data_IF_609252491492
#
_entry.id   IF_609252491492
#
_cell.length_a   1.000
_cell.length_b   1.000
_cell.length_c   1.000
_cell.angle_alpha   90.00
_cell.angle_beta   90.00
_cell.angle_gamma   90.00
#
_symmetry.space_group_name_H-M   'P 1'
#
loop_
_entity.id
_entity.type
_entity.pdbx_description
1 polymer ?
#
# COMPACT_ATOMS: atom_id res chain seq x y z
N UNK A 1 -53.50 29.45 -44.86
CA UNK A 1 -52.82 28.22 -44.10
C UNK A 1 -51.32 27.67 -44.71
N UNK A 2 -50.30 28.43 -45.08
CA UNK A 2 -48.70 27.34 -45.15
C UNK A 2 -48.36 26.10 -44.32
N UNK A 3 -47.81 25.46 -44.97
CA UNK A 3 -47.91 24.69 -43.77
C UNK A 3 -46.10 24.86 -43.82
N UNK A 4 -45.73 25.17 -43.00
CA UNK A 4 -44.28 25.40 -42.35
C UNK A 4 -43.32 23.35 -42.78
N UNK A 5 -42.49 23.83 -43.66
CA UNK A 5 -41.33 22.98 -44.15
C UNK A 5 -40.44 21.93 -42.94
N UNK A 6 -40.56 20.67 -42.39
CA UNK A 6 -39.98 20.23 -42.14
C UNK A 6 -38.48 20.31 -41.86
N UNK A 7 -37.32 21.11 -41.13
CA UNK A 7 -36.28 21.60 -41.51
C UNK A 7 -35.27 20.04 -40.79
N UNK A 8 -34.91 19.10 -41.79
CA UNK A 8 -34.36 17.78 -41.27
C UNK A 8 -32.95 18.46 -40.72
N UNK A 9 -32.51 19.60 -41.06
CA UNK A 9 -30.90 20.13 -40.81
C UNK A 9 -30.54 20.43 -39.44
N UNK A 10 -32.01 20.35 -38.62
CA UNK A 10 -31.59 21.26 -37.32
C UNK A 10 -31.68 19.64 -36.49
N UNK A 11 -32.13 18.58 -36.90
CA UNK A 11 -31.80 17.33 -36.24
C UNK A 11 -30.41 16.34 -36.46
N UNK A 12 -30.02 16.54 -37.47
CA UNK A 12 -28.73 16.73 -38.43
C UNK A 12 -27.68 17.53 -37.34
N UNK A 13 -28.11 18.53 -37.36
CA UNK A 13 -27.04 19.45 -36.18
C UNK A 13 -27.19 19.16 -34.71
N UNK A 14 -28.18 18.48 -34.18
CA UNK A 14 -28.19 18.31 -33.03
C UNK A 14 -27.57 16.52 -32.94
N UNK A 15 -27.54 15.75 -33.92
CA UNK A 15 -27.12 14.87 -33.71
C UNK A 15 -25.27 14.48 -34.11
N UNK A 16 -24.98 15.75 -34.49
CA UNK A 16 -23.31 16.01 -34.67
C UNK A 16 -22.57 16.40 -33.21
N UNK A 17 -23.90 17.09 -32.91
CA UNK A 17 -23.26 18.39 -31.47
C UNK A 17 -23.39 17.03 -30.16
N UNK A 18 -24.06 15.96 -30.52
CA UNK A 18 -24.31 14.48 -29.55
C UNK A 18 -22.93 13.96 -29.59
N UNK A 19 -22.60 13.67 -30.90
CA UNK A 19 -21.21 12.78 -31.25
C UNK A 19 -20.00 13.74 -30.50
N UNK A 20 -19.95 14.86 -31.03
CA UNK A 20 -18.80 15.48 -29.86
C UNK A 20 -17.99 15.25 -28.41
N UNK A 21 -19.67 14.78 -27.65
CA UNK A 21 -19.29 14.79 -26.52
C UNK A 21 -18.56 13.01 -26.15
N UNK A 22 -18.50 12.78 -27.76
CA UNK A 22 -17.57 11.53 -27.31
C UNK A 22 -16.06 11.70 -26.39
N UNK A 23 -16.16 11.52 -25.19
CA UNK A 23 -15.39 11.91 -24.10
C UNK A 23 -13.76 11.43 -24.46
N UNK A 24 -13.27 12.18 -24.60
CA UNK A 24 -11.43 12.12 -24.56
C UNK A 24 -10.83 11.11 -23.09
N UNK A 25 -11.34 9.74 -24.05
CA UNK A 25 -10.30 8.71 -23.33
C UNK A 25 -9.26 8.94 -23.31
N UNK A 26 -8.63 9.78 -22.23
CA UNK A 26 -7.36 10.17 -21.66
C UNK A 26 -6.66 8.72 -21.80
N UNK A 27 -6.13 8.13 -22.08
CA UNK A 27 -4.97 6.92 -21.51
C UNK A 27 -4.23 7.58 -20.54
N UNK A 28 -4.30 6.88 -19.37
CA UNK A 28 -3.90 7.33 -17.76
C UNK A 28 -1.76 7.42 -18.58
N UNK A 29 -1.71 8.36 -18.18
CA UNK A 29 0.07 8.70 -17.93
C UNK A 29 0.59 7.28 -17.77
N UNK A 30 1.60 7.03 -18.42
CA UNK A 30 2.53 5.54 -18.15
C UNK A 30 3.56 6.31 -17.05
N UNK A 31 3.55 5.28 -15.99
CA UNK A 31 4.49 6.14 -15.04
C UNK A 31 5.72 4.93 -15.33
N UNK A 32 5.71 3.88 -15.79
CA UNK A 32 7.04 3.06 -15.55
C UNK A 32 6.54 1.24 -16.43
N UNK A 33 7.75 0.91 -16.40
CA UNK A 33 7.78 -0.66 -16.85
C UNK A 33 8.46 -1.71 -16.00
N UNK A 34 7.54 -2.68 -15.85
CA UNK A 34 8.24 -4.04 -14.77
C UNK A 34 9.38 -4.48 -15.55
N UNK A 35 10.30 -4.69 -14.91
CA UNK A 35 11.79 -5.14 -15.58
C UNK A 35 12.25 -6.66 -14.80
N UNK A 36 12.12 -6.75 -13.93
CA UNK A 36 12.15 -8.07 -13.10
C UNK A 36 10.81 -8.72 -12.05
N UNK A 37 10.49 -9.48 -12.54
CA UNK A 37 9.59 -9.89 -11.85
C UNK A 37 9.56 -11.78 -11.08
N UNK A 38 9.75 -11.86 -9.27
CA UNK A 38 9.72 -13.19 -8.84
C UNK A 38 8.58 -13.17 -7.95
N UNK A 39 7.66 -14.17 -8.82
CA UNK A 39 6.79 -14.48 -8.13
C UNK A 39 5.02 -13.23 -8.66
N UNK A 40 4.03 -13.64 -8.35
CA UNK A 40 3.03 -12.85 -9.15
C UNK A 40 2.43 -11.50 -8.82
N UNK A 41 2.56 -10.37 -9.18
CA UNK A 41 2.43 -9.02 -9.17
C UNK A 41 1.20 -8.70 -9.82
N UNK A 42 0.18 -8.19 -8.39
CA UNK A 42 -0.90 -7.84 -9.15
C UNK A 42 -1.49 -6.03 -9.04
N UNK A 43 -1.97 -5.68 -10.05
CA UNK A 43 -2.29 -4.16 -9.80
C UNK A 43 -3.72 -3.93 -10.10
N UNK A 44 -4.05 -3.04 -9.03
CA UNK A 44 -5.85 -2.56 -9.28
C UNK A 44 -5.63 -1.03 -9.76
N UNK A 45 -6.28 -1.23 -10.74
CA UNK A 45 -6.39 -0.31 -11.76
C UNK A 45 -7.43 1.20 -11.03
N UNK A 46 -7.62 2.12 -11.99
CA UNK A 46 -8.57 2.97 -11.00
C UNK A 46 -9.75 2.83 -11.08
N UNK A 47 -9.92 2.01 -12.17
CA UNK A 47 -11.64 1.51 -12.74
C UNK A 47 -12.25 0.40 -11.49
N UNK A 48 -10.84 0.19 -10.94
CA UNK A 48 -11.09 -1.17 -9.91
C UNK A 48 -11.14 -2.37 -10.12
N UNK A 49 -10.79 -2.71 -11.55
CA UNK A 49 -10.17 -4.26 -12.00
C UNK A 49 -9.15 -4.09 -11.17
N UNK A 50 -8.54 -5.42 -11.15
CA UNK A 50 -7.84 -6.62 -10.55
C UNK A 50 -7.17 -7.34 -11.76
N UNK A 51 -5.99 -6.85 -12.17
CA UNK A 51 -4.71 -7.29 -13.35
C UNK A 51 -3.69 -8.45 -12.37
N UNK A 52 -2.98 -9.28 -13.17
CA UNK A 52 -1.79 -9.58 -12.89
C UNK A 52 -0.98 -9.32 -13.55
N UNK A 53 -0.02 -8.65 -13.52
CA UNK A 53 1.35 -8.14 -14.54
C UNK A 53 2.33 -9.05 -14.41
N UNK A 54 2.64 -8.59 -15.77
CA UNK A 54 3.99 -9.68 -15.43
C UNK A 54 5.12 -8.69 -15.76
N UNK A 55 6.61 -9.55 -16.07
CA UNK A 55 8.27 -8.77 -16.56
C UNK A 55 7.32 -8.17 -18.12
N UNK A 56 8.02 -6.89 -18.23
CA UNK A 56 7.41 -6.08 -19.25
C UNK A 56 6.68 -5.31 -19.60
N UNK A 57 5.40 -5.12 -18.53
CA UNK A 57 4.22 -5.03 -18.59
C UNK A 57 3.88 -3.42 -18.05
N UNK A 58 3.67 -2.41 -18.48
CA UNK A 58 2.94 -1.18 -18.35
C UNK A 58 2.83 -1.05 -17.24
N UNK A 59 3.27 0.24 -16.40
CA UNK A 59 2.51 0.91 -14.75
C UNK A 59 1.59 1.70 -15.44
N UNK A 60 0.58 2.27 -14.93
CA UNK A 60 -0.32 3.53 -15.28
C UNK A 60 0.16 4.28 -13.90
N UNK A 61 -0.40 5.45 -14.19
CA UNK A 61 -0.55 6.23 -13.09
C UNK A 61 -1.92 6.33 -12.13
N UNK A 62 -2.29 5.75 -11.00
CA UNK A 62 -3.44 5.63 -10.19
C UNK A 62 -3.23 4.09 -9.78
N UNK A 63 -2.31 3.06 -10.82
CA UNK A 63 -2.29 1.93 -10.16
C UNK A 63 -1.76 1.47 -9.06
N UNK A 64 -2.75 0.68 -8.08
CA UNK A 64 -2.11 -0.18 -7.16
C UNK A 64 -1.53 -1.39 -7.63
N UNK A 65 -0.16 -1.51 -6.56
CA UNK A 65 0.72 -2.53 -7.17
C UNK A 65 0.49 -3.11 -6.30
N UNK A 66 0.43 -4.71 -5.52
CA UNK A 66 0.50 -5.70 -4.64
C UNK A 66 1.62 -6.91 -5.07
N UNK A 67 2.65 -7.27 -4.20
CA UNK A 67 3.02 -8.52 -4.19
C UNK A 67 2.79 -9.71 -3.23
N UNK A 68 2.81 -10.87 -3.49
CA UNK A 68 2.02 -11.65 -2.86
C UNK A 68 3.25 -12.72 -2.48
N UNK A 69 3.42 -13.17 -1.31
CA UNK A 69 3.83 -14.43 -1.00
C UNK A 69 5.19 -14.19 -0.81
N UNK A 70 6.11 -14.68 -1.77
CA UNK A 70 8.16 -14.72 -1.20
C UNK A 70 8.23 -13.58 -2.27
N UNK A 71 7.61 -12.80 -3.18
CA UNK A 71 7.48 -12.55 -4.52
C UNK A 71 8.31 -11.16 -4.03
N UNK A 72 9.11 -10.66 -5.17
CA UNK A 72 9.79 -9.11 -5.57
C UNK A 72 9.11 -9.43 -6.80
N UNK A 73 9.38 -7.40 -6.99
CA UNK A 73 9.10 -6.83 -8.58
C UNK A 73 9.75 -6.11 -8.76
N UNK A 74 10.49 -5.39 -9.86
CA UNK A 74 11.13 -4.40 -9.57
C UNK A 74 10.57 -3.42 -10.96
N UNK A 75 10.22 -2.22 -11.24
CA UNK A 75 9.72 -1.43 -11.32
C UNK A 75 10.81 -0.12 -12.33
N UNK A 76 11.23 -0.11 -13.67
CA UNK A 76 11.63 1.22 -13.95
C UNK A 76 10.90 2.54 -14.38
N UNK A 77 10.77 3.06 -13.57
CA UNK A 77 10.44 4.51 -14.04
C UNK A 77 10.78 5.15 -15.37
N UNK A 78 10.01 5.73 -16.11
CA UNK A 78 10.17 6.73 -17.09
C UNK A 78 11.43 7.90 -16.78
N UNK A 79 11.56 8.72 -15.43
CA UNK A 79 13.22 9.13 -15.11
C UNK A 79 14.39 8.35 -14.63
N UNK A 80 14.19 7.17 -15.38
CA UNK A 80 15.62 5.75 -15.03
C UNK A 80 15.53 5.50 -13.77
N UNK A 81 14.46 6.26 -12.52
CA UNK A 81 14.77 5.46 -11.35
C UNK A 81 14.26 4.00 -11.60
N UNK A 82 14.74 3.38 -9.98
CA UNK A 82 14.15 1.79 -9.60
C UNK A 82 13.24 1.89 -8.68
N UNK A 83 12.47 1.32 -8.67
CA UNK A 83 11.64 0.80 -7.68
C UNK A 83 11.34 -0.85 -7.21
N UNK A 84 12.27 -1.16 -6.48
CA UNK A 84 12.59 -2.59 -6.06
C UNK A 84 11.18 -2.96 -4.77
N UNK A 85 10.23 -3.92 -4.91
CA UNK A 85 9.03 -3.99 -3.78
C UNK A 85 9.68 -5.41 -3.64
N UNK A 86 9.27 -5.34 -2.09
CA UNK A 86 9.62 -6.50 -1.09
C UNK A 86 8.14 -7.38 -1.29
N UNK A 87 8.07 -8.64 -0.73
CA UNK A 87 6.73 -9.30 -0.64
C UNK A 87 6.09 -8.82 0.46
N UNK A 88 5.03 -9.16 0.40
CA UNK A 88 3.73 -8.55 1.09
C UNK A 88 3.30 -6.71 1.13
N UNK A 89 4.29 -6.52 -0.42
CA UNK A 89 4.03 -4.84 -0.58
C UNK A 89 2.87 -4.15 -1.33
N UNK A 90 2.30 -3.18 -0.55
CA UNK A 90 1.54 -2.72 -1.39
C UNK A 90 1.29 -0.92 -1.85
N UNK A 91 1.88 -1.04 -3.02
CA UNK A 91 2.38 0.56 -3.42
C UNK A 91 1.11 0.95 -4.72
N UNK A 92 0.86 2.37 -4.24
CA UNK A 92 -0.20 2.95 -5.19
C UNK A 92 1.03 4.19 -6.16
N UNK A 93 0.71 4.14 -7.08
CA UNK A 93 1.42 5.00 -7.94
C UNK A 93 0.16 6.70 -7.77
N UNK A 94 0.32 7.55 -6.98
CA UNK A 94 -0.83 8.45 -7.22
C UNK A 94 -0.30 9.43 -8.30
N UNK A 95 0.68 10.19 -8.81
CA UNK A 95 0.94 10.71 -9.61
C UNK A 95 1.96 10.51 -10.50
N UNK A 96 2.16 10.59 -11.16
CA UNK A 96 3.77 10.45 -12.01
C UNK A 96 3.71 11.43 -13.50
N UNK A 97 4.59 12.30 -13.71
CA UNK A 97 4.57 13.36 -14.55
C UNK A 97 6.44 13.92 -15.01
N UNK A 98 6.59 12.86 -15.50
CA UNK A 98 8.16 13.55 -16.23
C UNK A 98 8.09 13.54 -17.91
N UNK A 99 8.75 14.90 -17.88
CA UNK A 99 8.93 15.46 -19.28
C UNK A 99 10.03 16.37 -19.37
N UNK A 100 11.20 16.08 -20.53
CA UNK A 100 12.31 17.27 -20.65
C UNK A 100 11.99 18.19 -20.49
N UNK A 101 11.21 18.78 -21.50
CA UNK A 101 10.77 19.98 -22.06
C UNK A 101 9.76 20.82 -21.34
N UNK A 102 9.20 19.98 -19.83
CA UNK A 102 8.07 20.94 -18.66
C UNK A 102 8.56 20.52 -17.62
N UNK A 103 9.93 20.65 -17.19
CA UNK A 103 10.46 20.67 -15.64
C UNK A 103 9.29 21.16 -14.36
N UNK A 104 8.77 22.22 -15.09
CA UNK A 104 7.38 22.67 -14.25
C UNK A 104 6.52 21.85 -13.14
N UNK A 105 6.03 20.71 -14.63
CA UNK A 105 5.01 19.57 -14.53
C UNK A 105 5.57 18.66 -14.08
N UNK A 106 6.63 18.65 -13.38
CA UNK A 106 7.57 17.21 -12.75
C UNK A 106 6.46 17.23 -11.66
N UNK A 107 6.10 15.89 -11.24
CA UNK A 107 5.51 15.20 -9.84
C UNK A 107 5.93 13.64 -9.81
N UNK A 108 6.31 12.90 -8.77
CA UNK A 108 6.40 11.75 -8.67
C UNK A 108 5.84 11.90 -7.28
N UNK A 109 4.79 11.09 -7.02
CA UNK A 109 3.86 10.97 -5.82
C UNK A 109 3.60 9.65 -5.66
N UNK A 110 4.19 8.79 -4.51
CA UNK A 110 4.15 7.14 -4.40
C UNK A 110 3.37 7.29 -3.10
N UNK A 111 2.26 6.77 -2.81
CA UNK A 111 1.86 6.22 -1.36
C UNK A 111 2.38 4.74 -1.02
N UNK A 112 3.09 4.59 -0.08
CA UNK A 112 3.16 3.00 0.48
C UNK A 112 2.29 2.64 1.57
N UNK A 113 1.18 2.16 1.46
CA UNK A 113 0.53 1.20 2.08
C UNK A 113 0.59 0.37 3.13
N UNK A 114 1.46 -0.95 2.93
CA UNK A 114 2.35 -1.66 3.87
C UNK A 114 3.21 -2.48 3.03
N UNK A 115 4.48 -3.03 3.87
CA UNK A 115 5.46 -3.81 3.70
C UNK A 115 6.59 -2.99 3.00
N UNK A 116 7.82 -3.06 2.32
CA UNK A 116 8.57 -2.61 1.98
C UNK A 116 9.10 -2.21 0.51
N UNK A 117 9.57 -1.50 0.33
CA UNK A 117 10.25 -0.80 -1.28
C UNK A 117 11.78 -0.16 -0.76
N UNK A 118 12.68 -0.38 -1.95
CA UNK A 118 13.74 0.24 -2.20
C UNK A 118 13.26 1.11 -3.28
N UNK A 119 13.77 2.10 -3.68
CA UNK A 119 14.08 3.59 -3.95
C UNK A 119 14.92 3.84 -4.63
N UNK A 120 15.75 3.98 -5.79
CA UNK A 120 16.87 4.18 -6.19
C UNK A 120 16.78 5.69 -7.04
N UNK A 121 17.49 6.96 -7.00
CA UNK A 121 16.84 7.91 -7.13
C UNK A 121 16.95 8.21 -8.46
N UNK A 122 16.26 8.49 -9.35
CA UNK A 122 15.92 9.15 -10.71
C UNK A 122 16.45 10.30 -11.33
N UNK A 123 16.50 10.79 -11.99
CA UNK A 123 16.57 12.01 -13.20
C UNK A 123 15.42 12.94 -12.69
N UNK A 124 14.29 12.96 -12.55
CA UNK A 124 13.85 13.76 -12.04
C UNK A 124 13.76 13.97 -9.82
N UNK A 125 14.33 13.02 -9.79
CA UNK A 125 14.51 13.34 -8.17
C UNK A 125 16.14 14.09 -8.26
N UNK A 126 16.83 14.59 -9.50
CA UNK A 126 17.96 15.11 -8.77
C UNK A 126 17.88 16.52 -9.81
N UNK A 127 16.79 16.61 -11.07
CA UNK A 127 15.89 18.35 -11.49
C UNK A 127 15.15 18.92 -10.58
N UNK A 128 14.55 17.79 -9.86
CA UNK A 128 13.22 18.35 -9.20
C UNK A 128 13.39 17.59 -8.01
N UNK A 129 14.00 17.93 -6.93
CA UNK A 129 14.07 17.58 -5.74
C UNK A 129 13.05 17.32 -4.54
N UNK A 130 12.05 18.61 -4.78
CA UNK A 130 10.97 18.65 -3.59
C UNK A 130 9.84 17.87 -4.13
N UNK A 131 9.75 17.13 -5.35
CA UNK A 131 8.91 16.76 -6.44
C UNK A 131 8.72 15.05 -6.52
N UNK A 132 9.71 14.65 -6.06
CA UNK A 132 9.86 13.22 -5.16
C UNK A 132 9.15 13.05 -3.73
N UNK A 133 8.41 12.58 -3.68
CA UNK A 133 7.41 12.47 -2.51
C UNK A 133 7.06 10.70 -2.51
N UNK A 134 7.26 9.94 -1.29
CA UNK A 134 6.91 8.82 -0.67
C UNK A 134 6.12 8.90 0.07
N UNK A 135 4.41 8.81 0.29
CA UNK A 135 3.75 8.86 0.94
C UNK A 135 3.74 7.62 1.50
N UNK A 136 3.65 7.78 3.39
CA UNK A 136 2.81 6.67 4.20
C UNK A 136 1.76 6.89 5.16
N UNK A 137 0.94 6.34 5.46
CA UNK A 137 0.38 6.42 7.12
C UNK A 137 1.39 6.91 8.64
N UNK A 138 2.86 7.21 8.12
CA UNK A 138 2.93 7.99 9.12
C UNK A 138 4.20 9.34 9.02
N UNK A 139 3.84 9.32 7.98
CA UNK A 139 4.63 10.52 7.21
C UNK A 139 4.61 10.63 5.77
N UNK A 140 5.32 11.62 5.41
CA UNK A 140 5.55 12.13 3.93
C UNK A 140 7.22 12.00 4.19
N UNK A 141 7.72 11.12 3.14
CA UNK A 141 9.38 11.29 3.29
C UNK A 141 10.00 11.41 1.55
N UNK A 142 10.35 12.99 1.30
CA UNK A 142 10.93 13.72 0.19
C UNK A 142 11.85 12.82 0.59
N UNK A 143 12.23 12.18 -1.06
CA UNK A 143 12.96 11.30 -1.19
C UNK A 143 14.23 11.77 -2.04
N UNK A 144 14.13 13.28 -2.97
CA UNK A 144 15.38 14.03 -3.82
C UNK A 144 15.37 13.27 -5.00
N UNK A 145 16.93 12.78 -4.64
CA UNK A 145 17.73 11.87 -5.40
C UNK A 145 18.18 10.67 -4.54
N UNK A 146 17.99 10.62 -3.53
CA UNK A 146 18.47 9.52 -2.22
C UNK A 146 17.98 8.10 -2.61
N UNK A 147 19.04 7.21 -2.65
CA UNK A 147 18.66 5.70 -2.49
C UNK A 147 17.80 5.29 -1.16
N UNK A 148 17.01 5.06 -0.93
CA UNK A 148 16.79 4.42 0.59
C UNK A 148 15.71 3.23 0.24
N UNK A 149 15.96 2.69 1.49
CA UNK A 149 14.91 1.11 1.46
C UNK A 149 13.97 1.88 2.84
N UNK A 150 12.58 1.34 2.84
CA UNK A 150 11.50 1.87 3.61
C UNK A 150 10.37 0.88 3.64
N UNK A 151 10.35 0.71 5.00
CA UNK A 151 9.34 -0.90 5.48
C UNK A 151 8.38 0.02 6.38
N UNK A 152 7.13 -0.06 5.82
CA UNK A 152 5.91 0.29 6.89
C UNK A 152 5.49 -1.07 7.13
N UNK A 153 5.24 -1.41 8.26
CA UNK A 153 4.19 -2.34 9.17
C UNK A 153 3.43 -1.71 9.88
N UNK A 154 2.34 -1.53 9.63
CA UNK A 154 0.54 -1.27 10.07
C UNK A 154 0.73 -1.66 11.59
N UNK A 155 0.19 -1.28 12.42
CA UNK A 155 -0.35 -1.23 14.29
C UNK A 155 -1.56 -2.28 13.67
N UNK A 156 -1.26 -3.62 14.03
CA UNK A 156 -2.32 -4.51 13.81
C UNK A 156 -3.58 -3.83 14.42
N UNK A 157 -4.61 -3.10 13.80
CA UNK A 157 -5.57 -2.62 13.73
C UNK A 157 -7.03 -3.94 14.00
N UNK A 158 -6.83 -4.17 15.33
CA UNK A 158 -8.07 -5.22 16.02
C UNK A 158 -8.97 -4.57 15.25
N UNK A 159 -9.30 -4.85 14.14
CA UNK A 159 -11.13 -4.79 13.53
C UNK A 159 -11.99 -5.28 14.34
N UNK A 160 -12.38 -4.44 15.30
CA UNK A 160 -13.25 -4.41 16.81
C UNK A 160 -14.55 -4.43 15.78
N UNK A 161 -15.06 -5.16 15.36
CA UNK A 161 -16.24 -5.84 14.64
C UNK A 161 -17.32 -6.57 15.49
N UNK A 162 -17.15 -5.63 16.73
CA UNK A 162 -18.01 -5.69 18.04
C UNK A 162 -18.35 -5.06 18.70
N UNK A 163 -19.52 -4.44 18.88
CA UNK A 163 -20.28 -4.73 20.10
C UNK A 163 -21.47 -3.62 19.90
N UNK A 164 -21.75 -2.76 19.23
CA UNK A 164 -23.01 -2.07 19.06
C UNK A 164 -24.72 -2.50 19.31
N UNK A 165 -24.79 -3.73 18.05
CA UNK A 165 -25.76 -4.18 18.33
C UNK A 165 -25.67 -4.97 20.37
N UNK A 166 -24.86 -5.74 20.59
CA UNK A 166 -24.83 -6.36 22.08
C UNK A 166 -24.97 -5.50 23.15
N UNK A 167 -24.36 -4.49 23.19
CA UNK A 167 -24.71 -3.06 24.56
C UNK A 167 -26.50 -2.94 23.74
N UNK A 168 -27.10 -2.66 22.95
CA UNK A 168 -28.58 -2.42 22.90
C UNK A 168 -29.53 -3.21 23.50
N UNK A 169 -28.86 -4.89 22.67
CA UNK A 169 -29.61 -5.89 23.68
C UNK A 169 -29.87 -6.12 25.04
N UNK A 170 -28.52 -5.74 25.65
CA UNK A 170 -28.39 -6.05 27.23
C UNK A 170 -29.16 -4.93 27.72
N UNK A 171 -29.63 -3.95 27.67
CA UNK A 171 -30.00 -2.15 28.23
C UNK A 171 -31.62 -3.16 28.36
N UNK A 172 -31.89 -3.76 27.13
CA UNK A 172 -33.38 -3.58 26.51
C UNK A 172 -33.62 -5.08 27.97
N UNK A 173 -32.73 -5.95 28.12
CA UNK A 173 -32.88 -7.17 28.59
C UNK A 173 -33.09 -7.19 30.24
N UNK A 174 -32.42 -5.99 30.72
CA UNK A 174 -32.86 -5.33 32.15
C UNK A 174 -33.87 -5.28 32.39
N UNK A 175 -34.34 -4.58 31.76
CA UNK A 175 -36.20 -3.82 32.01
C UNK A 175 -36.80 -4.91 32.12
N UNK A 176 -36.49 -6.23 31.94
CA UNK A 176 -37.65 -7.29 31.99
C UNK A 176 -37.61 -7.53 33.14
N UNK A 177 -37.07 -7.97 33.67
CA UNK A 177 -36.74 -8.82 35.34
C UNK A 177 -37.10 -7.86 36.22
N UNK A 178 -37.91 -6.94 36.17
CA UNK A 178 -38.44 -6.49 37.24
C UNK A 178 -40.26 -6.49 37.50
N UNK A 179 -40.80 -7.46 36.98
CA UNK A 179 -42.45 -8.10 36.85
C UNK A 179 -42.62 -9.45 37.12
N UNK A 180 -42.65 -9.62 38.47
CA UNK A 180 -43.04 -10.77 38.58
C UNK A 180 -43.95 -10.95 39.84
N UNK A 181 -45.34 -10.78 39.83
CA UNK A 181 -46.23 -10.91 40.68
C UNK A 181 -46.82 -12.92 41.15
N UNK A 182 -47.31 -13.13 42.12
CA UNK A 182 -47.51 -14.37 42.88
C UNK A 182 -48.53 -15.01 42.41
N UNK A 183 -49.11 -15.44 41.14
CA UNK A 183 -49.86 -16.28 40.96
C UNK A 183 -49.55 -16.72 39.75
N UNK A 184 -49.89 -18.44 39.67
CA UNK A 184 -50.15 -19.32 38.67
C UNK A 184 -48.73 -20.30 38.46
N UNK A 185 -48.78 -21.66 39.55
CA UNK A 185 -47.45 -21.91 39.76
C UNK A 185 -47.84 -23.62 38.98
N UNK A 186 -48.27 -23.52 37.99
CA UNK A 186 -47.62 -25.25 36.94
C UNK A 186 -47.47 -25.00 35.81
N UNK A 187 -48.26 -24.29 34.99
CA UNK A 187 -47.72 -24.34 33.24
C UNK A 187 -46.83 -23.17 33.44
N UNK A 188 -46.98 -22.09 33.98
CA UNK A 188 -45.88 -20.94 34.04
C UNK A 188 -44.84 -21.77 34.32
N UNK A 189 -44.35 -22.58 35.25
CA UNK A 189 -43.37 -23.12 35.59
C UNK A 189 -42.30 -24.06 34.57
N UNK A 190 -43.39 -24.58 33.60
CA UNK A 190 -42.97 -25.55 32.82
C UNK A 190 -42.72 -24.72 31.59
N UNK A 191 -43.14 -23.26 31.34
CA UNK A 191 -42.74 -22.29 30.38
C UNK A 191 -41.97 -21.47 30.36
N UNK A 192 -41.48 -21.01 31.94
CA UNK A 192 -40.61 -20.72 32.11
C UNK A 192 -39.22 -21.58 32.11
N UNK A 193 -39.10 -22.43 32.63
CA UNK A 193 -37.96 -23.54 32.36
C UNK A 193 -37.72 -23.45 30.98
N UNK A 194 -38.95 -24.18 29.70
CA UNK A 194 -38.60 -24.29 28.72
C UNK A 194 -37.97 -22.88 28.02
N UNK A 195 -38.02 -21.69 28.43
CA UNK A 195 -37.83 -20.20 28.10
C UNK A 195 -36.05 -20.28 28.92
N UNK A 196 -36.03 -20.13 29.78
CA UNK A 196 -35.11 -20.28 30.62
C UNK A 196 -33.73 -21.39 29.62
N UNK A 197 -34.29 -22.52 29.58
CA UNK A 197 -32.92 -23.52 28.50
C UNK A 197 -33.31 -22.48 27.21
N UNK A 198 -33.97 -22.23 26.81
CA UNK A 198 -33.56 -21.51 25.42
C UNK A 198 -32.95 -20.00 25.39
N UNK A 199 -32.97 -19.58 26.82
CA UNK A 199 -31.99 -18.13 26.90
C UNK A 199 -30.59 -18.53 27.43
N UNK A 200 -30.48 -20.25 28.24
CA UNK A 200 -28.80 -20.27 28.22
C UNK A 200 -28.40 -21.17 27.21
N UNK A 201 -29.12 -21.84 26.38
CA UNK A 201 -28.97 -22.09 24.93
C UNK A 201 -28.24 -20.99 24.19
N UNK A 202 -29.07 -19.66 24.29
CA UNK A 202 -28.38 -18.47 23.69
C UNK A 202 -26.96 -18.08 24.18
N UNK A 203 -27.19 -17.88 25.55
CA UNK A 203 -26.26 -17.53 25.97
C UNK A 203 -24.93 -18.56 25.68
N UNK A 204 -24.91 -19.56 26.15
CA UNK A 204 -23.77 -20.78 25.65
C UNK A 204 -23.39 -20.45 24.23
N UNK A 205 -24.22 -19.94 23.30
CA UNK A 205 -24.08 -20.02 21.84
C UNK A 205 -23.54 -18.66 21.85
N UNK A 206 -23.51 -17.53 22.61
CA UNK A 206 -22.70 -16.61 22.35
C UNK A 206 -21.72 -17.08 23.31
N UNK A 207 -21.35 -17.38 23.53
CA UNK A 207 -20.21 -17.95 24.74
C UNK A 207 -19.26 -18.87 23.74
N UNK A 208 -19.64 -19.47 22.61
CA UNK A 208 -19.10 -20.24 21.54
C UNK A 208 -18.20 -19.31 20.66
N UNK A 209 -19.67 -18.16 20.24
CA UNK A 209 -18.80 -16.96 19.17
C UNK A 209 -18.35 -16.24 19.72
N UNK A 210 -18.16 -15.94 21.12
CA UNK A 210 -16.86 -15.41 21.68
C UNK A 210 -15.37 -16.15 21.32
N UNK A 211 -15.70 -17.51 22.06
CA UNK A 211 -14.43 -18.34 21.58
C UNK A 211 -13.89 -18.33 20.41
N UNK A 212 -14.87 -18.72 19.55
CA UNK A 212 -14.78 -18.74 17.85
C UNK A 212 -13.70 -17.60 17.56
N UNK A 213 -14.92 -16.45 18.30
CA UNK A 213 -14.08 -14.93 17.72
C UNK A 213 -12.78 -15.01 18.34
N UNK A 214 -12.26 -14.94 19.53
CA UNK A 214 -11.42 -14.87 19.97
C UNK A 214 -10.09 -16.10 19.79
N UNK A 215 -10.44 -17.37 19.10
CA UNK A 215 -9.76 -18.14 18.29
C UNK A 215 -8.98 -17.85 17.06
N UNK A 216 -9.98 -17.00 16.10
CA UNK A 216 -10.04 -16.23 15.11
C UNK A 216 -9.08 -15.29 15.36
N UNK A 217 -9.73 -14.29 16.05
CA UNK A 217 -8.59 -13.15 16.47
C UNK A 217 -6.77 -13.73 16.71
N UNK A 218 -6.96 -14.60 17.31
CA UNK A 218 -5.51 -15.05 17.79
C UNK A 218 -4.66 -15.94 16.12
N UNK A 219 -5.50 -16.66 15.73
CA UNK A 219 -5.30 -16.94 14.02
C UNK A 219 -4.71 -16.12 13.26
N UNK A 220 -5.21 -14.80 13.41
CA UNK A 220 -5.35 -14.02 12.57
C UNK A 220 -3.99 -12.57 13.25
N UNK A 221 -3.93 -13.10 14.62
CA UNK A 221 -2.63 -12.05 14.60
C UNK A 221 -1.33 -13.38 14.87
N UNK A 222 -1.69 -14.13 14.73
CA UNK A 222 -0.64 -15.25 14.10
C UNK A 222 -0.09 -15.35 12.84
N UNK A 223 -0.39 -14.82 12.06
CA UNK A 223 -0.26 -14.50 10.69
C UNK A 223 0.82 -13.29 10.70
N UNK A 224 1.20 -12.15 11.24
CA UNK A 224 1.83 -11.36 11.54
C UNK A 224 3.32 -11.58 12.00
N UNK A 225 4.02 -12.40 11.26
CA UNK A 225 5.33 -12.84 11.77
C UNK A 225 6.13 -11.80 11.50
N UNK A 226 5.87 -10.67 11.68
CA UNK A 226 6.82 -9.57 12.17
C UNK A 226 7.31 -9.01 12.77
N UNK A 227 8.84 -9.36 12.80
CA UNK A 227 9.65 -9.62 14.35
C UNK A 227 10.20 -7.92 14.33
N UNK A 228 9.94 -7.17 14.05
CA UNK A 228 9.84 -6.18 14.22
C UNK A 228 8.49 -4.74 15.19
N UNK A 229 8.80 -3.85 15.76
CA UNK A 229 7.55 -3.70 16.41
C UNK A 229 6.47 -2.86 14.65
N UNK A 230 5.40 -2.53 15.03
CA UNK A 230 4.57 -1.76 13.92
C UNK A 230 5.05 -0.27 13.98
N UNK A 231 5.58 0.24 12.90
CA UNK A 231 6.13 1.57 12.50
C UNK A 231 6.45 1.76 11.24
N UNK A 232 6.69 2.77 11.19
CA UNK A 232 7.49 3.33 9.69
C UNK A 232 9.52 3.17 10.15
N UNK A 233 9.85 2.42 9.30
CA UNK A 233 11.46 2.07 9.52
C UNK A 233 11.68 2.74 8.05
N UNK A 234 13.27 3.55 8.15
CA UNK A 234 13.67 4.00 6.62
C UNK A 234 15.40 3.72 6.60
N UNK A 235 15.89 3.58 5.46
CA UNK A 235 17.43 3.24 5.82
C UNK A 235 17.80 4.00 4.55
N UNK A 236 18.73 4.76 4.68
CA UNK A 236 19.28 6.02 3.34
C UNK A 236 20.81 5.03 3.19
N UNK A 237 20.50 4.87 1.99
CA UNK A 237 21.68 3.72 1.09
C UNK A 237 22.45 4.82 0.95
N UNK A 238 22.13 6.05 0.07
CA UNK A 238 22.94 7.31 -0.65
C UNK A 238 22.30 8.33 -0.58
N UNK A 239 22.92 9.59 -0.56
CA UNK A 239 21.69 10.91 -0.25
C UNK A 239 21.54 11.15 1.17
N UNK A 240 20.10 12.13 0.93
CA UNK A 240 19.84 12.48 2.28
C UNK A 240 17.86 12.59 1.53
N UNK A 241 17.34 12.25 2.61
CA UNK A 241 16.11 12.29 2.56
C UNK A 241 15.38 13.16 4.03
N UNK A 242 13.98 13.81 3.75
CA UNK A 242 13.61 14.34 4.53
C UNK A 242 12.27 13.72 4.87
N UNK A 243 12.13 13.41 6.28
CA UNK A 243 10.77 12.37 6.26
C UNK A 243 9.86 13.68 7.61
N UNK A 244 8.79 14.15 7.17
CA UNK A 244 7.95 15.22 7.74
C UNK A 244 6.47 13.85 8.37
N UNK A 245 6.16 14.39 9.43
CA UNK A 245 5.22 13.99 10.06
C UNK A 245 4.41 15.39 11.11
N UNK A 246 3.51 14.64 11.65
CA UNK A 246 2.69 15.78 12.58
C UNK A 246 3.19 16.43 13.50
N UNK A 247 4.27 15.42 14.02
CA UNK A 247 5.29 16.04 15.21
C UNK A 247 6.51 16.20 14.67
N UNK A 248 7.27 16.61 13.40
CA UNK A 248 8.20 17.56 13.13
C UNK A 248 8.51 16.40 11.75
N UNK A 249 9.77 17.29 11.62
CA UNK A 249 10.62 17.11 10.02
C UNK A 249 11.92 16.84 10.93
N UNK A 250 12.04 15.59 10.18
CA UNK A 250 13.70 14.88 10.53
C UNK A 250 14.51 14.55 9.23
N UNK A 251 15.81 15.32 9.15
CA UNK A 251 16.65 14.35 7.50
C UNK A 251 17.46 13.50 8.60
N UNK A 252 17.53 12.74 7.36
CA UNK A 252 18.40 11.29 7.48
C UNK A 252 19.32 11.30 6.65
N UNK A 253 20.80 11.43 6.72
CA UNK A 253 21.72 10.44 5.93
C UNK A 253 22.02 9.46 5.59
N UNK A 254 23.41 9.34 4.55
CA UNK A 254 23.63 7.89 4.03
C UNK A 254 23.92 6.95 5.19
N UNK A 255 23.41 5.85 5.40
CA UNK A 255 24.00 5.16 6.44
C UNK A 255 23.08 5.06 7.67
N UNK A 256 22.25 6.24 7.55
CA UNK A 256 21.33 6.02 8.86
C UNK A 256 20.25 5.60 8.97
N UNK A 257 19.77 4.85 10.06
CA UNK A 257 17.98 4.15 10.05
C UNK A 257 17.70 5.19 10.58
N UNK A 258 16.30 5.16 10.49
CA UNK A 258 15.34 6.15 10.99
C UNK A 258 13.88 5.19 11.30
N UNK A 259 12.94 5.92 12.71
CA UNK A 259 12.27 5.18 12.91
C UNK A 259 11.18 5.98 13.23
N UNK A 260 10.07 5.72 12.60
CA UNK A 260 8.78 6.44 13.28
C UNK A 260 7.51 5.69 13.99
N UNK A 261 7.10 5.87 15.01
CA UNK A 261 6.43 5.19 16.08
C UNK A 261 4.60 5.56 15.17
N UNK A 262 4.57 6.55 15.19
CA UNK A 262 3.43 7.36 15.35
C UNK A 262 3.38 8.63 14.44
N UNK A 263 2.28 9.48 13.67
CA UNK A 263 2.24 10.11 13.11
C UNK A 263 2.12 11.92 13.99
N UNK A 264 2.49 11.53 15.29
CA UNK A 264 2.44 12.92 16.19
C UNK A 264 3.78 12.59 16.77
N UNK A 265 4.75 11.80 17.24
CA UNK A 265 5.91 11.60 17.55
C UNK A 265 6.67 12.12 16.21
N UNK A 266 7.84 12.66 16.58
CA UNK A 266 8.63 13.31 15.46
C UNK A 266 9.79 11.91 15.20
N UNK A 267 9.98 11.59 13.93
CA UNK A 267 10.79 10.49 13.73
C UNK A 267 12.24 10.99 14.29
N UNK A 268 12.81 9.70 14.14
CA UNK A 268 13.98 9.31 15.39
C UNK A 268 15.09 8.33 14.47
N UNK A 269 16.46 8.69 14.80
CA UNK A 269 17.74 7.97 14.07
C UNK A 269 17.91 6.75 15.14
N UNK A 270 18.13 5.71 14.70
CA UNK A 270 18.25 4.67 15.27
C UNK A 270 19.84 4.52 14.86
N UNK A 271 20.41 3.83 16.10
CA UNK A 271 22.31 3.70 15.36
C UNK A 271 21.98 2.61 15.18
N UNK A 272 21.23 1.83 14.91
CA UNK A 272 21.76 0.38 14.25
C UNK A 272 20.41 -0.74 13.88
N UNK A 273 20.90 -1.05 12.70
CA UNK A 273 19.87 -1.98 11.85
C UNK A 273 19.27 -2.90 12.94
N UNK A 274 17.84 -2.61 12.82
CA UNK A 274 16.80 -2.92 13.46
C UNK A 274 16.27 -4.45 12.71
N UNK A 275 16.84 -5.02 12.37
CA UNK A 275 16.53 -5.96 11.47
C UNK A 275 15.92 -6.25 10.25
N UNK A 276 15.78 -4.88 9.56
CA UNK A 276 15.43 -4.89 8.20
C UNK A 276 16.25 -5.55 7.39
N UNK A 277 15.69 -6.60 6.43
CA UNK A 277 16.13 -7.38 5.73
C UNK A 277 15.68 -6.77 4.34
N UNK A 278 16.81 -6.22 3.05
CA UNK A 278 16.32 -5.88 1.93
C UNK A 278 17.38 -7.22 1.37
N UNK A 279 17.37 -8.14 0.66
CA UNK A 279 17.85 -9.33 0.21
C UNK A 279 16.96 -10.00 -1.38
N UNK A 280 17.05 -8.75 -2.04
CA UNK A 280 16.34 -9.39 -3.40
C UNK A 280 17.32 -10.31 -4.24
N UNK A 281 16.39 -10.93 -5.00
CA UNK A 281 18.11 -12.28 -5.61
C UNK A 281 18.49 -11.20 -6.44
N UNK A 282 19.91 -11.92 -6.91
CA UNK A 282 20.94 -11.37 -7.26
C UNK A 282 20.30 -10.69 -8.74
N UNK A 283 19.84 -11.00 -9.87
CA UNK A 283 19.11 -10.43 -10.99
C UNK A 283 18.72 -8.83 -10.91
N UNK A 284 18.10 -8.73 -9.73
CA UNK A 284 17.48 -7.37 -8.78
C UNK A 284 18.46 -6.36 -8.71
N UNK A 285 19.82 -7.10 -8.61
CA UNK A 285 20.93 -6.07 -7.67
C UNK A 285 21.77 -5.59 -8.84
N UNK A 286 22.07 -6.44 -10.14
CA UNK A 286 22.23 -5.83 -11.36
C UNK A 286 21.80 -5.17 -12.04
N UNK A 287 20.47 -4.89 -12.07
CA UNK A 287 20.19 -3.73 -12.83
C UNK A 287 20.11 -2.69 -12.27
N UNK A 288 20.43 -2.13 -11.09
CA UNK A 288 20.81 -1.26 -10.44
C UNK A 288 22.03 -0.51 -10.32
N UNK A 289 22.95 -0.82 -10.89
CA UNK A 289 24.12 0.21 -11.35
C UNK A 289 24.35 0.75 -12.47
N UNK A 290 24.75 2.38 -12.21
CA UNK A 290 24.93 3.04 -13.30
C UNK A 290 25.02 2.28 -14.51
N UNK A 291 24.35 2.70 -15.57
CA UNK A 291 24.38 2.34 -16.86
C UNK A 291 25.46 2.94 -17.67
N UNK A 292 26.59 2.46 -17.29
CA UNK A 292 27.98 2.75 -17.74
C UNK A 292 28.03 2.28 -19.35
N UNK A 293 28.61 2.91 -20.52
CA UNK A 293 28.83 2.64 -21.70
C UNK A 293 29.76 1.46 -21.66
N UNK A 294 29.73 0.55 -22.90
CA UNK A 294 30.17 -0.70 -23.16
C UNK A 294 31.27 -0.62 -22.80
N UNK A 295 32.06 -1.56 -21.78
CA UNK A 295 33.64 -1.63 -21.33
C UNK A 295 33.88 -2.35 -22.38
N UNK A 296 35.05 -1.68 -22.88
CA UNK A 296 36.33 -2.03 -23.56
C UNK A 296 36.94 -3.07 -22.54
N UNK A 297 37.12 -4.15 -23.58
CA UNK A 297 38.14 -5.26 -22.61
C UNK A 297 39.42 -4.86 -22.06
N UNK A 298 39.60 -4.48 -20.93
CA UNK A 298 40.74 -4.55 -20.22
C UNK A 298 41.75 -5.62 -20.16
N UNK A 299 42.61 -5.96 -21.16
CA UNK A 299 43.30 -7.14 -20.76
C UNK A 299 44.61 -6.97 -19.32
N UNK A 300 43.74 -7.72 -18.49
CA UNK A 300 45.47 -7.68 -17.53
C UNK A 300 46.20 -8.81 -17.62
N UNK A 301 47.32 -8.21 -18.27
CA UNK A 301 48.40 -9.42 -18.16
C UNK A 301 49.11 -9.38 -16.39
N UNK A 302 48.54 -10.15 -16.04
CA UNK A 302 49.18 -11.10 -14.66
C UNK A 302 49.97 -11.98 -15.22
N UNK A 303 51.39 -11.81 -15.36
CA UNK A 303 52.44 -13.26 -15.63
C UNK A 303 52.98 -13.39 -14.19
N UNK A 304 52.32 -14.53 -13.98
CA UNK A 304 52.56 -15.12 -12.39
C UNK A 304 53.65 -15.57 -12.62
N UNK A 305 55.26 -15.19 -11.83
CA UNK A 305 56.37 -15.63 -12.15
C UNK A 305 56.57 -16.67 -10.56
N UNK A 306 57.03 -18.29 -10.72
CA UNK A 306 57.24 -19.07 -9.61
C UNK A 306 58.29 -19.37 -10.43
N UNK A 307 59.59 -19.52 -9.80
CA UNK A 307 61.14 -19.93 -9.78
C UNK A 307 61.07 -21.40 -8.67
N UNK A 308 60.78 -22.37 -9.05
CA UNK A 308 61.75 -23.68 -8.51
C UNK A 308 61.45 -25.10 -9.15
#
# INVERSE_FOLDING_TARGET
>A
MNPLKSCTAINAWLLLALLSAATWVQAAPEAGVVTHLSGPLFVKKLDGSLRVLGEQSLVEVGDTLSTQGKGYAQVRLRDDSLLTLQPGTVLSVDAFAYDVNVPGADAAVFTLKHGGLRSDGGLLGKRSQDRSTLMTPRGRINLQSASVEVYYQPTAGVATRASSRVKSLAMGLAASAGHADDSYSAFVAAVSARYVYRLANVLASVESWAAQGKASLAAVVQKATSVLPPGLYVHVLDGLINLTNEGGTQGFKAGQFGFTSSVREPPAVLPKNPGIAFNPPPVFSQSMGPQGSPASASKSNNVDCEVR
#
